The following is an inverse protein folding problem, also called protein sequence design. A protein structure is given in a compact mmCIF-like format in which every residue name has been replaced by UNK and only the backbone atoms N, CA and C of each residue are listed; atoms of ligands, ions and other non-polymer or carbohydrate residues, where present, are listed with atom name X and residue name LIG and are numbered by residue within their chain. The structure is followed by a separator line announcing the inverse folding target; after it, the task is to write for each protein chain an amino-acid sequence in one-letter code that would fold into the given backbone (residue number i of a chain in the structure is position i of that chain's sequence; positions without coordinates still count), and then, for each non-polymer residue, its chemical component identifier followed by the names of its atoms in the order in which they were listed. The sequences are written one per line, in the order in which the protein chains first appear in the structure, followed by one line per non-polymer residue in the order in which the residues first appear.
data_IF_506781653666
#
_entry.id   IF_506781653666
#
_cell.length_a   1.000
_cell.length_b   1.000
_cell.length_c   1.000
_cell.angle_alpha   90.00
_cell.angle_beta   90.00
_cell.angle_gamma   90.00
#
_symmetry.space_group_name_H-M   'P 1'
#
loop_
_entity.id
_entity.type
_entity.pdbx_description
1 polymer ?
#
# COMPACT_ATOMS: atom_id res chain seq x y z
N UNK A 1 -21.03 9.27 5.76
CA UNK A 1 -19.77 9.92 5.57
C UNK A 1 -18.63 8.82 6.54
N UNK A 2 -17.65 8.65 5.74
CA UNK A 2 -16.78 7.72 6.85
C UNK A 2 -15.78 9.09 7.27
N UNK A 3 -15.50 8.75 8.13
CA UNK A 3 -14.71 9.49 8.93
C UNK A 3 -13.38 9.67 8.43
N UNK A 4 -12.69 8.93 7.89
CA UNK A 4 -11.29 9.25 7.27
C UNK A 4 -11.61 9.93 6.01
N UNK A 5 -12.94 10.22 5.12
CA UNK A 5 -12.93 10.61 3.76
C UNK A 5 -13.24 12.27 4.48
N UNK A 6 -13.76 12.32 5.15
CA UNK A 6 -13.70 14.01 5.75
C UNK A 6 -12.78 14.33 6.33
N UNK A 7 -11.86 13.75 7.10
CA UNK A 7 -10.34 14.12 7.26
C UNK A 7 -9.50 14.45 5.99
N UNK A 8 -9.18 13.46 5.30
CA UNK A 8 -8.36 13.49 3.99
C UNK A 8 -8.96 14.54 3.11
N UNK A 9 -10.07 15.31 3.00
CA UNK A 9 -10.86 15.82 2.36
C UNK A 9 -10.50 17.42 3.00
N UNK A 10 -10.27 17.73 4.29
CA UNK A 10 -9.83 18.80 4.89
C UNK A 10 -8.65 19.29 5.08
N UNK A 11 -7.60 18.18 5.43
CA UNK A 11 -6.43 18.24 5.58
C UNK A 11 -5.34 18.11 4.24
N UNK A 12 -5.83 16.83 3.38
CA UNK A 12 -4.79 16.40 2.12
C UNK A 12 -5.77 16.70 0.94
N UNK A 13 -6.69 17.45 0.20
CA UNK A 13 -7.36 17.87 -0.46
C UNK A 13 -6.44 18.16 -1.99
N UNK A 14 -5.50 19.33 -1.53
CA UNK A 14 -4.61 19.64 -2.69
C UNK A 14 -3.19 18.79 -2.47
N UNK A 15 -2.89 17.56 -1.37
CA UNK A 15 -1.84 16.77 -1.92
C UNK A 15 -2.26 15.77 -2.68
N UNK A 16 -3.19 15.33 -2.44
CA UNK A 16 -4.29 14.39 -3.44
C UNK A 16 -4.84 14.68 -5.29
N UNK A 17 -4.94 16.50 -5.04
CA UNK A 17 -5.16 16.95 -6.37
C UNK A 17 -3.24 17.18 -7.59
N UNK A 18 -2.52 17.03 -6.67
CA UNK A 18 -1.17 17.08 -6.80
C UNK A 18 -0.64 16.12 -7.49
N UNK A 19 -1.20 14.89 -6.66
CA UNK A 19 -0.54 13.68 -7.18
C UNK A 19 -1.64 12.92 -8.21
N UNK A 20 -3.02 13.41 -8.43
CA UNK A 20 -3.39 13.89 -9.74
C UNK A 20 -3.59 14.32 -10.64
N UNK A 21 -2.65 15.20 -10.24
CA UNK A 21 -1.85 16.26 -11.68
C UNK A 21 -0.46 15.75 -12.04
N UNK A 22 0.06 14.86 -11.16
CA UNK A 22 1.28 14.20 -12.34
C UNK A 22 0.91 13.37 -13.35
N UNK A 23 2.23 13.47 -14.45
CA UNK A 23 2.13 12.53 -15.43
C UNK A 23 2.13 10.88 -14.74
N UNK A 24 1.50 10.16 -15.78
CA UNK A 24 1.23 8.46 -15.49
C UNK A 24 2.93 8.08 -15.33
N UNK A 25 3.62 8.75 -15.50
CA UNK A 25 5.13 7.61 -15.49
C UNK A 25 5.30 7.10 -14.02
N UNK A 26 4.95 7.59 -13.49
CA UNK A 26 5.13 6.88 -11.44
C UNK A 26 3.60 5.76 -11.51
N UNK A 27 4.61 4.46 -11.09
CA UNK A 27 3.96 3.32 -11.08
C UNK A 27 3.43 3.26 -9.17
N UNK A 28 3.48 4.52 -8.80
CA UNK A 28 3.20 4.19 -7.04
C UNK A 28 3.40 5.65 -7.20
N UNK A 29 2.64 6.27 -5.81
CA UNK A 29 2.87 7.37 -5.26
C UNK A 29 2.13 7.39 -3.89
N UNK A 30 2.76 8.51 -3.13
CA UNK A 30 3.24 8.89 -1.66
C UNK A 30 1.98 9.70 -1.19
N UNK A 31 1.05 9.39 -0.41
CA UNK A 31 0.37 10.26 0.36
C UNK A 31 1.00 10.09 2.00
N UNK A 32 1.46 11.32 2.45
CA UNK A 32 2.14 11.42 3.77
C UNK A 32 0.93 12.04 5.08
N UNK A 33 0.82 11.27 5.60
CA UNK A 33 -0.56 11.43 6.85
C UNK A 33 0.18 11.73 8.26
N UNK A 34 0.06 12.50 8.80
CA UNK A 34 0.22 12.95 10.13
C UNK A 34 -0.45 12.15 11.11
N UNK A 35 -0.11 10.98 11.81
CA UNK A 35 -0.39 9.70 12.31
C UNK A 35 -0.56 10.17 13.80
N UNK A 36 -0.11 11.30 14.15
CA UNK A 36 0.00 11.72 15.95
C UNK A 36 -1.48 12.79 15.72
N UNK A 37 -1.26 13.42 14.60
CA UNK A 37 -2.87 14.72 14.15
C UNK A 37 -3.68 13.45 14.08
N UNK A 38 -3.83 12.62 13.46
CA UNK A 38 -5.02 11.61 12.64
C UNK A 38 -5.71 10.69 14.50
N UNK A 39 -4.42 10.66 14.96
CA UNK A 39 -5.28 9.71 16.30
C UNK A 39 -5.23 10.70 17.66
N UNK A 40 -5.29 12.34 17.79
CA UNK A 40 -5.72 13.16 17.94
C UNK A 40 -7.23 13.30 17.47
N UNK A 41 -7.57 13.89 16.45
CA UNK A 41 -8.69 13.89 15.69
C UNK A 41 -9.88 12.58 15.93
N UNK A 42 -9.23 11.64 15.82
CA UNK A 42 -10.08 10.16 16.24
C UNK A 42 -9.05 9.46 16.75
N UNK A 43 -9.14 9.16 18.51
CA UNK A 43 -8.50 8.32 19.18
C UNK A 43 -8.78 6.63 19.10
N UNK A 44 -9.55 6.29 18.49
CA UNK A 44 -9.90 5.11 17.94
C UNK A 44 -9.02 4.60 17.46
N UNK A 45 -8.59 5.32 16.46
CA UNK A 45 -7.32 4.97 15.29
C UNK A 45 -6.43 4.37 16.42
N UNK A 46 -5.95 5.17 16.92
CA UNK A 46 -4.38 4.89 18.03
C UNK A 46 -4.92 3.30 18.13
N UNK A 47 -5.92 2.49 18.20
CA UNK A 47 -6.38 1.74 19.42
C UNK A 47 -6.03 0.40 17.75
N UNK A 48 -6.89 0.63 16.99
CA UNK A 48 -6.87 -0.08 15.45
C UNK A 48 -5.30 0.22 15.60
N UNK A 49 -4.70 1.08 14.83
CA UNK A 49 -3.05 1.21 14.47
C UNK A 49 -2.20 0.31 15.64
N UNK A 50 -2.03 0.20 17.03
CA UNK A 50 -1.51 -0.67 17.78
C UNK A 50 -2.13 -2.42 17.24
N UNK A 51 -3.36 -2.56 17.00
CA UNK A 51 -3.71 -3.78 16.32
C UNK A 51 -3.49 -4.30 15.60
N UNK A 52 -3.42 -3.57 14.18
CA UNK A 52 -3.89 -4.01 13.18
C UNK A 52 -3.61 -2.91 12.04
N UNK A 53 -2.22 -2.26 11.79
CA UNK A 53 -1.24 -1.31 11.29
C UNK A 53 -2.07 -1.27 10.00
N UNK A 54 -1.80 -2.50 9.25
CA UNK A 54 -2.05 -3.04 7.55
C UNK A 54 -3.80 -2.97 7.52
N UNK A 55 -3.93 -2.78 8.21
CA UNK A 55 -6.29 -2.78 7.88
C UNK A 55 -5.85 -1.57 7.75
N UNK A 56 -5.38 -0.42 8.70
CA UNK A 56 -5.35 0.98 8.73
C UNK A 56 -5.35 1.58 7.32
N UNK A 57 -4.14 0.73 7.44
CA UNK A 57 -3.18 1.19 5.72
C UNK A 57 -3.98 1.35 4.47
N UNK A 58 -4.44 -0.24 4.37
CA UNK A 58 -5.63 -0.43 3.38
C UNK A 58 -6.66 0.27 3.37
N UNK A 59 -7.44 0.52 4.26
CA UNK A 59 -8.17 1.66 4.75
C UNK A 59 -8.63 3.11 4.61
N UNK A 60 -7.26 3.37 4.74
CA UNK A 60 -6.93 5.18 4.47
C UNK A 60 -6.86 4.54 2.62
N UNK A 61 -6.11 3.96 1.76
CA UNK A 61 -5.95 3.75 0.76
C UNK A 61 -7.22 3.64 0.05
N UNK A 62 -7.83 2.79 -0.08
CA UNK A 62 -9.08 2.65 -0.43
C UNK A 62 -10.00 3.82 -0.39
N UNK A 63 -9.98 4.65 0.96
CA UNK A 63 -10.75 5.46 1.06
C UNK A 63 -9.98 6.71 -0.15
N UNK A 64 -9.03 7.21 -0.04
CA UNK A 64 -7.96 7.71 -1.07
C UNK A 64 -8.85 7.71 -2.69
N UNK A 65 -8.73 6.07 -3.04
CA UNK A 65 -9.15 5.67 -3.87
C UNK A 65 -10.43 6.61 -4.55
N UNK A 66 -11.44 6.31 -3.82
CA UNK A 66 -12.79 7.02 -3.65
C UNK A 66 -12.78 8.06 -4.00
N UNK A 67 -11.87 8.95 -2.92
CA UNK A 67 -11.82 10.78 -2.97
C UNK A 67 -11.27 10.87 -4.36
N UNK A 68 -10.76 9.78 -4.74
CA UNK A 68 -10.20 10.40 -6.31
C UNK A 68 -11.62 10.39 -7.45
N UNK A 69 -12.04 9.10 -7.35
CA UNK A 69 -13.33 8.73 -7.56
C UNK A 69 -14.27 10.50 -8.11
N UNK A 70 -14.53 10.87 -6.75
CA UNK A 70 -15.67 11.74 -6.37
C UNK A 70 -15.01 13.28 -7.28
N UNK A 71 -13.42 13.50 -7.05
CA UNK A 71 -12.91 14.59 -7.84
C UNK A 71 -12.73 14.24 -9.07
N UNK A 72 -12.76 13.37 -9.84
CA UNK A 72 -12.87 13.21 -11.46
C UNK A 72 -14.40 13.55 -11.57
N UNK A 73 -15.32 12.96 -10.85
CA UNK A 73 -16.59 13.38 -11.15
C UNK A 73 -17.08 14.67 -11.15
N UNK A 74 -16.52 15.63 -9.77
CA UNK A 74 -17.27 17.12 -9.68
C UNK A 74 -16.51 18.00 -10.78
N UNK A 75 -14.77 17.51 -11.55
CA UNK A 75 -14.55 18.12 -12.16
C UNK A 75 -15.04 17.91 -14.00
N UNK A 76 -15.92 16.91 -13.51
CA UNK A 76 -16.46 17.21 -15.53
C UNK A 76 -17.06 18.29 -15.67
N UNK A 77 -17.48 19.43 -15.01
CA UNK A 77 -17.84 20.66 -15.39
C UNK A 77 -17.34 21.78 -15.11
N UNK A 78 -16.27 21.68 -15.09
CA UNK A 78 -15.18 22.86 -14.79
C UNK A 78 -13.69 22.78 -15.24
N UNK A 79 -13.36 23.21 -16.55
CA UNK A 79 -11.79 23.67 -17.16
C UNK A 79 -10.45 22.86 -16.87
N UNK A 80 -9.60 22.71 -17.32
CA UNK A 80 -8.12 22.94 -17.80
C UNK A 80 -7.63 21.69 -17.24
N UNK A 81 -7.31 21.52 -16.12
CA UNK A 81 -6.51 20.45 -15.30
C UNK A 81 -7.20 18.72 -15.80
N UNK A 82 -6.42 18.16 -16.49
CA UNK A 82 -6.83 16.84 -16.90
C UNK A 82 -6.48 16.15 -15.20
N UNK A 83 -7.19 15.65 -13.93
CA UNK A 83 -6.93 15.03 -13.02
C UNK A 83 -7.28 13.54 -13.26
N UNK A 84 -6.05 12.86 -13.35
CA UNK A 84 -6.21 11.33 -13.60
C UNK A 84 -6.19 10.58 -12.33
N UNK A 85 -7.01 9.55 -12.21
CA UNK A 85 -6.88 8.49 -10.77
C UNK A 85 -5.55 8.28 -11.15
N UNK A 86 -5.40 7.99 -9.97
CA UNK A 86 -3.98 6.94 -9.77
C UNK A 86 -4.19 5.66 -9.10
N UNK A 87 -4.35 4.92 -9.66
CA UNK A 87 -4.86 3.16 -8.95
C UNK A 87 -3.92 2.98 -7.94
N UNK A 88 -2.55 3.11 -7.90
CA UNK A 88 -1.48 2.92 -6.70
C UNK A 88 -1.35 4.48 -6.03
N UNK A 89 -1.55 4.96 -4.58
CA UNK A 89 -1.27 5.75 -3.77
C UNK A 89 -0.85 4.91 -2.37
N UNK A 90 -0.04 4.79 -2.05
CA UNK A 90 0.43 4.41 -0.61
C UNK A 90 0.62 5.39 0.60
N UNK A 91 -0.03 5.02 1.63
CA UNK A 91 -0.20 5.79 2.51
C UNK A 91 1.16 5.67 3.49
N UNK A 92 2.23 6.86 3.96
CA UNK A 92 2.99 6.43 4.30
C UNK A 92 2.70 7.56 6.18
N UNK A 93 2.91 6.94 6.87
CA UNK A 93 2.63 7.91 8.33
C UNK A 93 4.08 8.70 8.56
N UNK A 94 3.69 9.79 8.72
CA UNK A 94 5.27 10.83 9.75
C UNK A 94 4.22 11.04 11.06
N UNK A 95 5.32 11.74 11.67
CA UNK A 95 5.31 11.98 13.33
C UNK A 95 4.45 10.79 13.93
N UNK A 96 5.29 9.38 13.95
CA UNK A 96 4.55 8.44 14.93
C UNK A 96 4.94 8.59 16.34
N UNK A 97 3.98 8.37 16.65
CA UNK A 97 3.88 8.26 18.24
C UNK A 97 5.11 7.49 18.89
N UNK A 98 5.35 8.17 19.89
CA UNK A 98 6.91 7.39 20.65
C UNK A 98 6.79 6.76 21.44
N UNK A 99 5.66 5.55 21.27
CA UNK A 99 5.78 4.09 22.08
C UNK A 99 6.49 3.14 21.76
N UNK A 100 7.39 2.61 22.91
CA UNK A 100 8.09 2.19 23.34
C UNK A 100 7.84 0.54 22.19
N UNK A 101 7.01 0.24 22.27
CA UNK A 101 6.76 -1.24 20.96
C UNK A 101 6.51 -0.86 19.74
N UNK A 102 6.16 0.76 19.83
CA UNK A 102 6.63 1.09 18.34
C UNK A 102 7.97 1.23 17.56
N UNK A 103 8.76 2.17 18.60
CA UNK A 103 9.90 2.84 18.10
C UNK A 103 10.51 1.95 18.95
N UNK A 104 11.38 1.32 18.10
CA UNK A 104 12.58 0.34 18.90
C UNK A 104 13.98 1.33 18.26
N UNK A 105 14.93 1.23 19.60
CA UNK A 105 15.96 2.09 19.17
C UNK A 105 17.30 1.36 18.61
N UNK A 106 16.88 -0.49 18.12
CA UNK A 106 17.79 -0.43 17.59
C UNK A 106 16.88 -1.66 16.83
N UNK A 107 17.94 -2.59 15.82
CA UNK A 107 17.58 -3.80 15.19
C UNK A 107 17.79 -5.08 15.81
N UNK A 108 18.11 -5.03 17.01
CA UNK A 108 18.44 -6.17 18.26
C UNK A 108 17.19 -5.84 19.13
N UNK A 109 16.52 -4.92 19.18
CA UNK A 109 15.07 -5.03 19.73
C UNK A 109 13.92 -5.60 19.33
N UNK A 110 14.07 -5.77 17.69
CA UNK A 110 13.06 -6.57 17.08
C UNK A 110 13.08 -8.22 17.87
N UNK A 111 11.69 -8.24 18.60
CA UNK A 111 11.20 -9.34 19.23
C UNK A 111 9.77 -10.19 18.58
N UNK A 112 9.40 -11.26 19.44
CA UNK A 112 7.97 -12.05 18.93
C UNK A 112 6.78 -11.34 19.18
N UNK A 113 6.87 -10.26 19.87
CA UNK A 113 5.79 -9.58 19.60
C UNK A 113 5.83 -7.84 19.27
N UNK A 114 6.92 -8.05 18.06
CA UNK A 114 6.95 -6.95 16.94
C UNK A 114 6.27 -7.66 15.54
N UNK A 115 6.29 -8.90 15.56
CA UNK A 115 5.60 -9.38 14.66
C UNK A 115 4.36 -8.96 14.35
N UNK A 116 4.03 -8.34 12.84
CA UNK A 116 2.51 -8.10 12.54
C UNK A 116 2.22 -6.95 12.80
N UNK A 117 3.12 -6.00 13.57
CA UNK A 117 2.65 -4.33 14.34
C UNK A 117 3.78 -3.74 13.66
N UNK A 118 3.31 -2.71 13.28
CA UNK A 118 4.14 -0.97 12.86
C UNK A 118 5.26 -0.95 13.63
N UNK A 119 6.38 -0.83 13.13
CA UNK A 119 7.32 -0.61 14.15
C UNK A 119 8.37 0.81 13.38
N UNK A 120 9.10 1.36 14.01
CA UNK A 120 10.07 2.25 13.48
C UNK A 120 11.09 2.16 14.11
N UNK A 121 12.26 1.67 12.91
CA UNK A 121 13.62 1.24 13.43
C UNK A 121 14.15 2.76 13.46
N UNK A 122 15.14 3.17 14.18
CA UNK A 122 16.30 3.67 13.95
C UNK A 122 17.59 3.54 13.74
N UNK A 123 18.39 4.14 12.74
CA UNK A 123 19.44 3.68 12.66
C UNK A 123 20.11 4.22 11.12
N UNK A 124 21.72 3.39 11.19
CA UNK A 124 22.43 4.31 10.17
C UNK A 124 22.74 3.74 9.04
N UNK A 125 22.36 3.75 7.94
CA UNK A 125 22.08 3.01 6.26
C UNK A 125 23.79 3.04 6.01
N UNK A 126 24.20 1.68 6.27
CA UNK A 126 25.19 0.94 5.81
C UNK A 126 25.83 0.50 4.33
N UNK A 127 24.69 0.18 3.68
CA UNK A 127 25.04 -0.18 2.40
C UNK A 127 23.20 -0.37 1.50
N UNK A 128 23.37 0.06 0.32
CA UNK A 128 22.56 0.43 -0.14
C UNK A 128 22.79 -0.54 -2.07
N UNK A 129 21.96 -1.01 -2.33
CA UNK A 129 21.87 -1.89 -3.55
C UNK A 129 21.06 -1.24 -4.60
N UNK A 130 21.63 -1.48 -5.92
CA UNK A 130 20.93 -1.14 -7.45
C UNK A 130 19.33 -1.72 -7.09
N UNK A 131 19.00 -0.59 -7.57
CA UNK A 131 17.08 -0.99 -8.20
C UNK A 131 17.03 -2.32 -8.81
N UNK A 132 16.23 -3.17 -8.09
CA UNK A 132 15.91 -4.53 -8.63
C UNK A 132 14.62 -4.21 -9.15
N UNK A 133 13.95 -4.81 -10.05
CA UNK A 133 12.61 -5.04 -10.72
C UNK A 133 11.94 -6.60 -9.30
N UNK A 134 11.39 -6.28 -8.68
CA UNK A 134 10.20 -7.45 -8.26
C UNK A 134 9.23 -8.07 -9.22
N UNK A 135 9.38 -8.95 -9.60
CA UNK A 135 7.83 -10.01 -10.61
C UNK A 135 6.95 -10.00 -8.96
N UNK A 136 5.71 -9.73 -8.97
CA UNK A 136 4.90 -10.17 -8.31
C UNK A 136 4.28 -11.37 -8.61
N UNK A 137 3.67 -11.20 -9.70
CA UNK A 137 2.97 -12.19 -10.59
C UNK A 137 3.40 -12.63 -12.24
N UNK A 138 3.44 -13.39 -12.10
CA UNK A 138 3.38 -13.82 -14.19
C UNK A 138 2.23 -14.59 -14.53
N UNK A 139 2.08 -14.24 -15.44
CA UNK A 139 0.86 -15.26 -16.38
C UNK A 139 1.99 -16.78 -16.82
N UNK A 140 1.35 -17.67 -16.82
CA UNK A 140 2.39 -19.18 -17.03
C UNK A 140 1.49 -20.02 -17.84
N UNK A 141 1.94 -20.51 -19.13
CA UNK A 141 1.00 -21.36 -19.34
C UNK A 141 1.35 -22.73 -19.70
N UNK A 142 0.39 -23.77 -19.82
CA UNK A 142 1.26 -24.84 -19.09
C UNK A 142 1.27 -25.31 -20.89
N UNK A 143 2.72 -26.21 -20.86
CA UNK A 143 3.27 -26.35 -22.51
C UNK A 143 2.00 -27.60 -23.21
N UNK A 144 1.45 -28.33 -22.07
CA UNK A 144 0.67 -29.69 -22.39
C UNK A 144 -0.72 -29.09 -22.99
N UNK A 145 -1.42 -28.18 -21.92
CA UNK A 145 -2.90 -28.19 -22.15
C UNK A 145 -3.41 -27.01 -22.53
N UNK A 146 -2.47 -26.01 -22.80
CA UNK A 146 -2.69 -24.45 -22.94
C UNK A 146 -3.19 -23.69 -21.69
N UNK A 147 -3.57 -24.07 -20.41
CA UNK A 147 -4.35 -23.41 -19.56
C UNK A 147 -3.44 -22.96 -18.75
N UNK A 148 -4.14 -21.41 -18.64
CA UNK A 148 -2.83 -19.74 -17.99
C UNK A 148 -3.47 -20.28 -16.81
N UNK A 149 -2.08 -20.04 -16.00
CA UNK A 149 -1.99 -19.95 -14.68
C UNK A 149 -1.47 -18.51 -13.98
N UNK A 150 -1.80 -17.87 -12.53
CA UNK A 150 -0.83 -16.73 -12.47
C UNK A 150 0.02 -17.62 -11.03
N UNK A 151 0.97 -17.75 -11.43
CA UNK A 151 2.02 -17.90 -10.64
C UNK A 151 2.49 -16.41 -9.91
N UNK A 152 2.66 -16.90 -8.65
CA UNK A 152 2.47 -15.58 -7.42
C UNK A 152 4.11 -16.23 -6.41
N UNK A 153 5.15 -14.48 -6.61
CA UNK A 153 5.98 -14.42 -5.72
C UNK A 153 5.79 -14.56 -4.36
N UNK A 154 5.93 -15.75 -3.55
CA UNK A 154 6.26 -15.60 -1.95
C UNK A 154 7.33 -15.52 -1.36
N UNK A 155 7.17 -14.34 -0.35
CA UNK A 155 8.44 -13.64 0.24
C UNK A 155 8.87 -15.01 1.53
N UNK A 156 8.34 -15.58 1.76
CA UNK A 156 8.95 -16.88 2.61
C UNK A 156 9.36 -17.70 1.46
N UNK A 157 9.46 -17.73 0.35
CA UNK A 157 10.38 -18.87 -0.54
C UNK A 157 11.78 -18.07 -1.62
N UNK A 158 11.90 -16.92 -0.68
CA UNK A 158 12.80 -16.06 -1.23
C UNK A 158 12.39 -15.01 -2.35
N UNK A 159 11.15 -14.69 -2.56
CA UNK A 159 10.34 -13.87 -3.58
C UNK A 159 10.63 -14.53 -4.68
N UNK A 160 10.99 -16.26 -5.07
CA UNK A 160 10.25 -17.33 -6.06
C UNK A 160 9.37 -17.30 -6.77
N UNK A 161 8.89 -17.16 -7.84
CA UNK A 161 7.50 -17.59 -8.61
C UNK A 161 7.17 -18.80 -8.07
N UNK A 162 6.01 -19.05 -7.24
CA UNK A 162 5.40 -20.86 -7.13
C UNK A 162 5.04 -20.88 -8.34
N UNK A 163 4.80 -21.87 -9.30
CA UNK A 163 4.22 -22.79 -10.17
C UNK A 163 3.55 -23.84 -9.40
N UNK A 164 2.04 -23.55 -9.81
CA UNK A 164 1.75 -24.77 -9.59
C UNK A 164 2.07 -26.56 -9.84
N UNK A 165 1.94 -27.40 -8.95
CA UNK A 165 2.60 -28.57 -8.89
C UNK A 165 2.31 -29.42 -9.51
N UNK A 166 1.04 -29.40 -9.62
CA UNK A 166 0.05 -29.79 -11.07
C UNK A 166 -0.85 -29.44 -11.58
N UNK A 167 -1.09 -29.49 -12.96
CA UNK A 167 -1.79 -28.77 -13.89
C UNK A 167 -3.33 -29.60 -13.57
N UNK A 168 -4.21 -28.66 -13.01
CA UNK A 168 -5.86 -29.04 -12.75
C UNK A 168 -6.35 -29.35 -14.08
N UNK A 169 -5.88 -29.10 -15.23
CA UNK A 169 -6.98 -29.16 -16.18
C UNK A 169 -7.49 -31.00 -16.43
N UNK A 170 -8.43 -31.26 -16.53
CA UNK A 170 -8.69 -32.33 -17.29
C UNK A 170 -8.64 -32.41 -18.87
N UNK A 171 -7.45 -32.53 -19.40
CA UNK A 171 -7.45 -32.73 -20.95
C UNK A 171 -7.67 -34.17 -21.33
N UNK A 172 -8.54 -34.39 -21.76
CA UNK A 172 -9.42 -35.82 -22.04
C UNK A 172 -7.99 -36.47 -23.19
N UNK A 173 -6.89 -37.10 -22.75
CA UNK A 173 -6.00 -38.10 -23.83
C UNK A 173 -7.06 -38.02 -24.93
N UNK A 174 -6.70 -37.69 -26.16
CA UNK A 174 -6.95 -38.20 -27.70
C UNK A 174 -6.13 -38.99 -28.12
#
# INVERSE_FOLDING_TARGET
MDQYATYLINNHESDIKIIMAKEVKEKDYDLFIDLTLLIYEFPEVGQVFYTSSLKLISSLEETVMNIQKKFQEDLTSDSLFRLTIKEKVSVRFINVPELGPIRLPDVKSINHESLNKFIVLSGTIIRVSKPKNRELESNVNCDRCGAEYIAKSEIEENNRLCFPPKCTNKVAKT
#
